data_IF_794498478481
#
_entry.id   IF_794498478481
#
_cell.length_a   1.000
_cell.length_b   1.000
_cell.length_c   1.000
_cell.angle_alpha   90.00
_cell.angle_beta   90.00
_cell.angle_gamma   90.00
#
_symmetry.space_group_name_H-M   'P 1'
#
loop_
_entity.id
_entity.type
_entity.pdbx_description
1 polymer ?
#
# COMPACT_ATOMS: atom_id res chain seq x y z
N UNK A 1 5.06 17.53 -8.42
CA UNK A 1 5.26 16.51 -7.51
C UNK A 1 4.64 15.44 -8.55
N UNK A 2 5.16 14.39 -7.67
CA UNK A 2 4.37 12.99 -8.59
C UNK A 2 4.94 12.04 -9.29
N UNK A 3 6.09 12.77 -9.71
CA UNK A 3 6.69 12.35 -11.09
C UNK A 3 7.56 10.96 -10.62
N UNK A 4 7.82 9.77 -11.36
CA UNK A 4 8.49 8.54 -11.47
C UNK A 4 9.74 8.96 -11.89
N UNK A 5 10.94 9.13 -10.75
CA UNK A 5 12.22 9.14 -11.43
C UNK A 5 12.77 8.19 -11.78
N UNK A 6 14.10 8.54 -12.34
CA UNK A 6 14.95 8.15 -12.69
C UNK A 6 15.50 6.81 -11.65
N UNK A 7 15.68 7.24 -10.55
CA UNK A 7 16.03 6.56 -9.31
C UNK A 7 15.28 5.12 -8.77
N UNK A 8 14.02 5.97 -8.83
CA UNK A 8 12.89 4.75 -8.49
C UNK A 8 12.69 3.94 -10.43
N UNK A 9 12.83 4.65 -11.18
CA UNK A 9 13.07 3.86 -12.75
C UNK A 9 13.67 2.49 -12.27
N UNK A 10 14.54 2.57 -11.85
CA UNK A 10 15.89 1.89 -11.74
C UNK A 10 16.14 0.97 -10.80
N UNK A 11 15.05 1.62 -9.54
CA UNK A 11 15.13 0.69 -8.03
C UNK A 11 14.18 -0.21 -8.59
N UNK A 12 13.27 -0.35 -9.23
CA UNK A 12 11.95 -1.58 -9.75
C UNK A 12 12.49 -1.62 -10.73
N UNK A 13 13.42 -1.92 -11.70
CA UNK A 13 14.13 -2.21 -12.71
C UNK A 13 14.81 -3.31 -12.19
N UNK A 14 15.23 -3.33 -10.92
CA UNK A 14 16.48 -4.32 -10.67
C UNK A 14 15.18 -5.22 -9.78
N UNK A 15 14.24 -4.98 -9.46
CA UNK A 15 13.09 -5.64 -8.76
C UNK A 15 12.53 -6.56 -9.90
N UNK A 16 12.03 -6.24 -10.79
CA UNK A 16 11.92 -7.27 -12.39
C UNK A 16 11.27 -9.05 -11.88
N UNK A 17 12.61 -9.05 -11.15
CA UNK A 17 12.82 -10.63 -10.36
C UNK A 17 12.24 -10.76 -9.00
N UNK A 18 11.67 -10.07 -8.34
CA UNK A 18 11.44 -10.29 -7.09
C UNK A 18 10.27 -11.47 -6.70
N UNK A 19 8.87 -10.78 -8.09
CA UNK A 19 7.96 -11.84 -7.59
C UNK A 19 6.97 -12.25 -9.45
N UNK A 20 6.37 -12.99 -9.59
CA UNK A 20 5.76 -13.17 -10.57
C UNK A 20 4.44 -11.88 -11.03
N UNK A 21 4.03 -11.13 -9.34
CA UNK A 21 3.39 -10.14 -9.52
C UNK A 21 4.29 -8.99 -8.49
N UNK A 22 4.35 -7.76 -9.66
CA UNK A 22 4.66 -6.65 -8.57
C UNK A 22 4.15 -5.39 -8.58
N UNK A 23 3.40 -5.21 -7.47
CA UNK A 23 3.04 -3.57 -6.79
C UNK A 23 3.47 -2.95 -6.34
N UNK A 24 3.52 -1.65 -6.81
CA UNK A 24 4.10 -0.57 -6.62
C UNK A 24 3.70 0.04 -5.27
N UNK A 25 4.61 1.22 -5.28
CA UNK A 25 4.54 1.73 -4.03
C UNK A 25 3.21 2.67 -4.70
N UNK A 26 1.98 3.43 -3.75
CA UNK A 26 1.42 3.46 -3.84
C UNK A 26 1.28 5.17 -4.62
N UNK A 27 0.21 5.06 -5.45
CA UNK A 27 0.31 6.70 -6.17
C UNK A 27 -1.18 6.68 -5.80
N UNK A 28 -1.15 8.25 -5.48
CA UNK A 28 -1.99 9.12 -5.43
C UNK A 28 -2.94 9.75 -6.17
N UNK A 29 -3.81 9.92 -6.33
CA UNK A 29 -4.85 10.15 -7.48
C UNK A 29 -5.60 11.18 -7.64
N UNK A 30 -5.63 12.38 -6.40
CA UNK A 30 -5.95 13.41 -6.70
C UNK A 30 -5.27 14.62 -6.11
N UNK A 31 -4.90 15.96 -6.36
CA UNK A 31 -4.21 16.49 -5.63
C UNK A 31 -4.20 17.04 -4.00
N UNK A 32 -5.34 16.87 -3.78
CA UNK A 32 -5.07 16.71 -1.96
C UNK A 32 -5.25 15.18 -1.02
N UNK A 33 -4.37 14.11 -2.11
CA UNK A 33 -4.42 13.11 -1.58
C UNK A 33 -3.17 12.90 -1.28
N UNK A 34 -2.30 13.69 -1.71
CA UNK A 34 -1.01 13.16 -1.67
C UNK A 34 0.22 14.50 -1.84
N UNK A 35 1.39 14.22 -1.82
CA UNK A 35 1.82 13.11 -0.93
C UNK A 35 1.40 12.60 0.13
N UNK A 36 1.28 11.32 0.40
CA UNK A 36 1.05 11.09 1.83
C UNK A 36 2.13 11.48 2.91
N UNK A 37 1.73 11.03 3.98
CA UNK A 37 3.13 11.11 5.23
C UNK A 37 4.07 10.06 5.03
N UNK A 38 5.51 10.27 4.37
CA UNK A 38 6.30 9.74 4.74
C UNK A 38 7.42 10.31 5.57
N UNK A 39 8.35 10.15 6.11
CA UNK A 39 9.20 10.79 6.80
C UNK A 39 10.52 10.86 5.80
N UNK A 40 10.90 11.94 5.87
CA UNK A 40 11.84 11.95 4.68
C UNK A 40 11.68 12.34 3.38
N UNK A 41 10.36 11.55 3.09
CA UNK A 41 10.17 11.88 1.05
C UNK A 41 9.12 12.28 0.89
N UNK A 42 9.05 13.91 0.71
CA UNK A 42 8.39 14.40 -0.15
C UNK A 42 7.58 14.07 -1.58
N UNK A 43 8.51 13.20 -2.50
CA UNK A 43 8.54 12.55 -3.57
C UNK A 43 7.74 11.25 -3.92
N UNK A 44 7.04 10.92 -3.22
CA UNK A 44 5.93 10.26 -3.79
C UNK A 44 5.20 10.31 -4.85
N UNK A 45 4.95 9.02 -5.64
CA UNK A 45 4.50 9.42 -6.95
C UNK A 45 2.71 9.57 -7.15
N UNK A 46 2.18 10.31 -8.10
CA UNK A 46 1.18 10.62 -8.08
C UNK A 46 0.42 9.98 -9.78
N UNK A 47 -0.82 9.73 -10.05
CA UNK A 47 -0.97 9.46 -11.02
C UNK A 47 -2.36 9.90 -11.29
N UNK A 48 -2.92 11.48 -10.70
CA UNK A 48 -3.95 12.11 -10.80
C UNK A 48 -3.95 13.25 -11.89
N UNK A 49 -2.99 13.31 -12.83
CA UNK A 49 -3.07 14.13 -14.43
C UNK A 49 -2.04 13.27 -15.27
N UNK A 50 -2.80 13.37 -16.37
CA UNK A 50 -1.76 12.95 -17.85
C UNK A 50 -0.54 13.30 -17.68
N UNK A 51 -0.07 14.46 -16.71
CA UNK A 51 1.66 14.72 -16.98
C UNK A 51 2.33 13.71 -16.20
N UNK A 52 1.73 12.79 -15.58
CA UNK A 52 2.32 11.37 -15.15
C UNK A 52 2.43 10.38 -16.24
N UNK A 53 1.69 10.36 -17.03
CA UNK A 53 1.46 9.01 -17.79
C UNK A 53 2.79 8.34 -18.22
N UNK A 54 4.23 9.49 -18.87
CA UNK A 54 5.21 8.73 -19.54
C UNK A 54 5.88 8.22 -18.61
N UNK A 55 5.96 8.74 -17.28
CA UNK A 55 6.79 8.27 -16.19
C UNK A 55 6.31 6.96 -15.54
N UNK A 56 4.65 6.86 -15.65
CA UNK A 56 4.29 5.37 -15.24
C UNK A 56 4.17 4.65 -16.75
N UNK A 57 4.14 4.66 -17.70
CA UNK A 57 4.53 4.24 -18.79
C UNK A 57 6.15 3.41 -18.65
N UNK A 58 7.18 4.20 -17.89
CA UNK A 58 8.84 3.46 -18.28
C UNK A 58 8.42 2.78 -16.43
N UNK A 59 7.76 2.99 -15.84
CA UNK A 59 7.76 2.43 -14.67
C UNK A 59 6.86 1.06 -14.97
N UNK A 60 5.99 0.64 -15.94
CA UNK A 60 5.72 -0.59 -16.06
C UNK A 60 6.32 -1.18 -16.64
N UNK A 61 7.11 -0.58 -17.44
CA UNK A 61 7.94 -1.47 -18.58
C UNK A 61 8.99 -1.59 -17.72
N UNK A 62 9.80 -1.12 -17.20
CA UNK A 62 10.99 -1.79 -16.06
C UNK A 62 10.28 -3.07 -15.05
N UNK A 63 9.38 -2.89 -14.52
CA UNK A 63 8.07 -3.96 -13.73
C UNK A 63 8.00 -5.63 -14.42
N UNK A 64 7.95 -4.91 -15.97
CA UNK A 64 7.50 -6.03 -16.39
C UNK A 64 8.49 -7.04 -17.29
N UNK A 65 10.45 -6.12 -16.49
CA UNK A 65 11.08 -6.68 -17.97
C UNK A 65 11.33 -8.17 -18.20
N UNK A 66 11.29 -8.77 -17.12
CA UNK A 66 11.15 -10.52 -16.81
C UNK A 66 9.64 -10.91 -16.97
N UNK A 67 9.33 -10.67 -17.71
CA UNK A 67 7.71 -11.15 -18.25
C UNK A 67 6.54 -11.58 -16.89
N UNK A 68 7.00 -10.54 -15.39
CA UNK A 68 5.57 -10.38 -14.71
C UNK A 68 4.93 -9.67 -14.95
N UNK A 69 3.90 -9.88 -14.04
CA UNK A 69 2.59 -8.66 -13.98
C UNK A 69 3.01 -7.04 -12.84
N UNK A 70 2.64 -6.32 -13.53
CA UNK A 70 2.29 -4.76 -12.90
C UNK A 70 1.18 -4.33 -12.05
N UNK A 71 1.17 -4.29 -11.10
CA UNK A 71 0.09 -3.75 -10.42
C UNK A 71 0.69 -2.71 -10.02
N UNK A 72 -0.34 -0.89 -10.14
CA UNK A 72 -0.13 -0.16 -9.78
C UNK A 72 -1.31 0.13 -8.45
N UNK A 73 -0.70 0.26 -7.32
CA UNK A 73 -1.12 0.39 -6.30
C UNK A 73 -1.80 2.28 -6.51
N UNK A 74 -2.96 2.53 -5.57
CA UNK A 74 -3.60 3.70 -6.21
C UNK A 74 -4.27 4.18 -4.49
N UNK A 75 -4.41 5.07 -4.08
CA UNK A 75 -4.63 5.80 -3.37
C UNK A 75 -4.80 7.50 -2.73
N UNK A 76 -5.70 7.71 -1.86
CA UNK A 76 -5.17 8.96 -1.35
C UNK A 76 -5.13 8.90 0.22
N UNK A 77 -4.70 9.90 0.36
CA UNK A 77 -3.59 10.21 1.63
C UNK A 77 -5.04 10.78 3.03
N UNK A 78 -6.03 11.31 2.64
CA UNK A 78 -6.53 11.94 3.24
C UNK A 78 -6.06 12.56 4.68
N UNK A 79 -6.37 12.46 5.70
CA UNK A 79 -5.75 13.12 6.99
C UNK A 79 -4.11 12.85 6.97
N UNK A 80 -3.47 12.11 6.28
CA UNK A 80 -1.86 11.62 6.02
C UNK A 80 -1.38 12.60 4.77
N UNK A 81 -2.42 12.82 4.21
CA UNK A 81 -1.32 13.78 3.05
C UNK A 81 -1.14 15.21 3.69
N UNK A 82 0.41 15.59 3.05
CA UNK A 82 1.12 16.78 3.23
C UNK A 82 1.34 17.80 2.62
N UNK A 83 0.04 17.76 1.44
CA UNK A 83 0.13 18.61 0.52
C UNK A 83 -0.29 19.86 0.56
N UNK A 84 -0.51 19.98 2.09
CA UNK A 84 -0.80 21.70 2.19
C UNK A 84 0.57 22.33 2.57
N UNK A 85 1.75 21.49 3.14
CA UNK A 85 2.90 21.59 3.01
C UNK A 85 3.59 22.07 1.72
N UNK A 86 3.51 21.39 0.39
CA UNK A 86 4.03 21.53 -0.69
C UNK A 86 3.44 21.87 -1.55
N UNK A 87 2.02 22.22 -1.74
CA UNK A 87 1.18 22.37 -2.87
C UNK A 87 -0.16 23.39 -2.28
N UNK A 88 -0.19 23.63 -1.00
CA UNK A 88 -1.32 24.80 -0.39
C UNK A 88 -2.16 24.12 -0.68
N UNK A 89 -2.75 22.79 -0.33
CA UNK A 89 -4.01 22.18 -0.71
C UNK A 89 -4.56 21.61 0.67
N UNK A 90 -5.59 22.25 1.43
CA UNK A 90 -6.27 21.38 2.26
C UNK A 90 -5.83 20.19 2.63
N UNK A 91 -5.98 19.43 3.87
CA UNK A 91 -6.03 18.62 4.68
C UNK A 91 -7.20 17.89 4.67
N UNK A 92 -7.80 17.06 3.83
CA UNK A 92 -9.28 16.52 3.98
C UNK A 92 -9.41 14.83 4.81
N UNK A 93 -10.67 15.03 5.44
CA UNK A 93 -10.65 13.36 6.27
C UNK A 93 -12.62 13.28 5.77
N UNK A 94 -12.87 12.51 6.26
CA UNK A 94 -14.33 11.95 6.44
C UNK A 94 -15.07 12.96 6.93
N UNK A 95 -14.35 13.59 8.27
CA UNK A 95 -14.76 14.37 9.23
C UNK A 95 -13.81 15.30 9.66
N UNK A 96 -13.94 16.74 10.18
CA UNK A 96 -13.19 17.25 11.03
C UNK A 96 -12.67 16.98 12.04
N UNK A 97 -10.96 16.73 12.27
CA UNK A 97 -9.96 16.32 12.85
C UNK A 97 -9.23 17.51 13.43
N UNK A 98 -8.90 17.48 15.23
CA UNK A 98 -8.19 18.29 15.76
C UNK A 98 -6.82 17.76 15.64
N UNK A 99 -5.70 17.98 15.02
CA UNK A 99 -4.26 17.96 14.90
C UNK A 99 -3.34 18.70 14.88
N UNK A 100 -2.20 18.52 14.76
CA UNK A 100 -1.38 19.99 14.40
C UNK A 100 -1.38 20.82 13.67
N UNK A 101 -2.13 20.37 12.18
CA UNK A 101 -2.90 21.30 11.67
C UNK A 101 -4.51 20.99 11.34
N UNK A 102 -5.25 21.83 10.42
CA UNK A 102 -6.50 21.70 10.46
C UNK A 102 -6.61 20.48 9.66
N UNK A 103 -7.44 19.90 9.84
CA UNK A 103 -7.89 18.30 8.78
C UNK A 103 -9.48 18.85 8.50
N UNK A 104 -10.17 19.31 7.56
CA UNK A 104 -11.18 19.84 6.83
C UNK A 104 -12.03 18.26 6.87
N UNK A 105 -13.51 18.37 7.13
CA UNK A 105 -14.10 17.39 6.47
C UNK A 105 -14.44 17.46 4.87
N UNK A 106 -14.47 16.33 4.10
CA UNK A 106 -14.84 16.35 2.71
C UNK A 106 -16.58 16.42 2.73
N UNK A 107 -16.55 17.42 1.64
CA UNK A 107 -18.27 17.79 1.14
C UNK A 107 -18.76 16.50 0.42
N UNK A 108 -19.88 16.36 0.08
CA UNK A 108 -20.59 15.36 -0.50
C UNK A 108 -19.98 15.39 -1.97
N UNK A 109 -19.74 16.38 -2.57
CA UNK A 109 -19.83 16.75 -3.98
C UNK A 109 -18.11 16.39 -4.10
N UNK A 110 -16.82 16.54 -3.15
CA UNK A 110 -15.67 16.00 -2.79
C UNK A 110 -15.30 14.88 -3.08
N UNK A 111 -16.44 14.19 -2.36
CA UNK A 111 -16.33 12.79 -1.93
C UNK A 111 -16.13 12.13 -3.10
N UNK A 112 -17.98 12.33 -3.90
CA UNK A 112 -18.07 12.29 -5.47
C UNK A 112 -17.10 12.09 -6.73
N UNK A 113 -16.26 13.06 -6.21
CA UNK A 113 -14.78 13.88 -6.97
C UNK A 113 -14.00 12.60 -6.83
N UNK A 114 -13.46 12.70 -5.88
CA UNK A 114 -12.54 11.53 -5.34
C UNK A 114 -12.91 10.14 -5.58
N UNK A 115 -13.92 10.00 -5.86
CA UNK A 115 -14.12 8.60 -6.20
C UNK A 115 -14.17 8.32 -7.86
N UNK A 116 -14.28 9.76 -8.17
CA UNK A 116 -14.25 9.75 -10.15
C UNK A 116 -13.04 9.93 -10.12
N UNK A 117 -11.50 10.09 -9.31
CA UNK A 117 -10.49 10.49 -9.29
C UNK A 117 -9.66 8.99 -9.07
N UNK A 118 -10.30 8.03 -8.29
CA UNK A 118 -9.98 6.52 -8.65
C UNK A 118 -10.21 5.67 -9.68
N UNK A 119 -11.53 6.44 -10.77
CA UNK A 119 -11.60 5.81 -11.90
C UNK A 119 -10.45 6.37 -12.74
N UNK A 120 -10.19 7.60 -12.52
CA UNK A 120 -9.43 8.30 -13.88
C UNK A 120 -8.20 7.73 -13.53
N UNK A 121 -7.75 7.23 -12.54
CA UNK A 121 -6.24 7.04 -11.60
C UNK A 121 -6.38 5.35 -12.53
N UNK A 122 -7.32 5.04 -12.51
CA UNK A 122 -7.18 3.48 -13.03
C UNK A 122 -7.20 3.62 -14.72
N UNK A 123 -7.83 4.49 -15.01
CA UNK A 123 -7.77 4.24 -17.11
C UNK A 123 -6.23 4.85 -17.43
N UNK A 124 -5.59 6.04 -16.00
CA UNK A 124 -4.36 6.31 -16.32
C UNK A 124 -3.12 5.01 -15.96
N UNK A 125 -4.00 4.02 -15.44
CA UNK A 125 -2.56 2.77 -15.33
C UNK A 125 -3.45 1.86 -16.35
N UNK A 126 -4.51 1.33 -16.93
CA UNK A 126 -4.70 0.89 -17.98
C UNK A 126 -3.90 1.16 -19.53
N UNK A 127 -3.81 2.42 -19.56
CA UNK A 127 -2.68 3.69 -20.79
C UNK A 127 -1.45 3.38 -20.38
N UNK A 128 -0.75 3.47 -19.57
CA UNK A 128 0.18 3.30 -19.16
C UNK A 128 0.70 1.62 -19.15
N UNK A 129 -0.10 1.13 -19.46
CA UNK A 129 0.35 -0.52 -19.44
C UNK A 129 0.64 -1.75 -18.43
N UNK A 130 -0.14 -0.67 -17.58
CA UNK A 130 0.18 -1.76 -16.34
C UNK A 130 -1.31 -2.95 -16.82
N UNK A 131 -0.83 -4.18 -15.98
CA UNK A 131 -1.66 -5.37 -16.17
C UNK A 131 -3.23 -5.21 -14.90
N UNK A 132 -2.44 -4.26 -13.93
CA UNK A 132 -4.46 -4.06 -12.90
C UNK A 132 -3.67 -2.96 -12.00
N UNK A 133 -4.83 -2.87 -11.33
CA UNK A 133 -4.60 -2.04 -9.92
C UNK A 133 -4.84 -2.55 -8.53
N UNK A 134 -4.19 -1.95 -7.44
CA UNK A 134 -4.18 -2.70 -6.22
C UNK A 134 -5.07 -1.13 -5.57
N UNK A 135 -6.69 -1.03 -5.03
CA UNK A 135 -7.16 0.36 -4.10
C UNK A 135 -6.40 -0.13 -2.96
N UNK A 136 -5.84 0.86 -2.50
CA UNK A 136 -5.35 1.10 -0.99
C UNK A 136 -6.44 1.31 0.23
N UNK A 137 -6.52 0.63 0.41
CA UNK A 137 -7.69 0.34 2.25
C UNK A 137 -7.53 0.47 3.40
N UNK A 138 -6.39 0.53 3.38
CA UNK A 138 -4.82 -0.02 4.56
C UNK A 138 -4.37 1.05 5.26
N UNK A 139 -3.85 1.25 6.27
CA UNK A 139 -2.53 1.96 6.77
C UNK A 139 -3.18 2.98 7.28
N UNK A 140 -4.36 3.54 7.87
CA UNK A 140 -5.12 5.15 7.69
C UNK A 140 -4.79 5.86 6.74
N UNK A 141 -4.86 5.65 5.65
CA UNK A 141 -5.49 6.73 4.42
C UNK A 141 -6.90 6.33 4.26
N UNK A 142 -7.66 7.21 3.25
CA UNK A 142 -9.42 7.72 3.32
C UNK A 142 -10.01 6.35 3.26
N UNK A 143 -9.56 5.51 2.59
CA UNK A 143 -10.27 4.49 2.65
C UNK A 143 -10.73 4.09 4.02
N UNK A 144 -9.67 3.54 4.51
CA UNK A 144 -9.93 3.29 5.89
C UNK A 144 -10.23 4.30 6.74
N UNK A 145 -10.10 5.22 6.78
CA UNK A 145 -10.63 6.50 7.54
C UNK A 145 -12.26 6.73 7.54
N UNK A 146 -12.96 6.36 6.08
CA UNK A 146 -14.36 6.57 6.14
C UNK A 146 -15.00 4.98 6.76
N UNK A 147 -14.03 4.44 6.57
CA UNK A 147 -14.26 2.65 7.64
C UNK A 147 -14.41 2.75 9.14
N UNK A 148 -13.37 3.53 9.85
CA UNK A 148 -13.19 3.77 11.12
C UNK A 148 -14.05 4.65 11.89
N UNK A 149 -14.47 4.29 13.01
CA UNK A 149 -15.35 5.33 13.88
C UNK A 149 -14.31 6.13 14.87
N UNK A 150 -13.20 5.43 14.27
CA UNK A 150 -12.30 7.39 15.16
C UNK A 150 -11.80 8.14 14.28
N UNK A 151 -12.29 8.31 12.88
CA UNK A 151 -11.76 9.09 11.93
C UNK A 151 -13.40 9.39 11.11
N UNK A 152 -14.54 8.68 10.97
CA UNK A 152 -15.48 9.31 10.57
C UNK A 152 -16.68 9.29 11.40
N UNK A 153 -16.97 10.78 11.43
CA UNK A 153 -17.38 11.16 12.45
C UNK A 153 -19.40 11.62 11.89
N UNK A 154 -19.53 11.08 10.09
CA UNK A 154 -20.24 11.90 9.83
C UNK A 154 -21.81 11.34 9.97
N UNK A 155 -22.73 11.58 9.97
CA UNK A 155 -24.09 11.49 10.23
C UNK A 155 -25.45 10.79 8.76
N UNK A 156 -24.69 11.69 7.70
CA UNK A 156 -25.32 11.44 6.39
C UNK A 156 -24.66 9.87 5.81
N UNK A 157 -25.13 9.89 4.94
CA UNK A 157 -25.14 8.34 3.99
C UNK A 157 -23.72 7.88 4.00
N UNK A 158 -22.44 8.56 3.99
CA UNK A 158 -20.67 7.95 4.09
C UNK A 158 -20.57 7.96 5.94
N UNK A 159 -21.66 7.77 6.57
CA UNK A 159 -21.09 7.99 8.06
C UNK A 159 -22.07 6.98 8.94
N UNK A 160 -21.81 7.00 10.33
CA UNK A 160 -22.42 6.29 11.30
C UNK A 160 -22.70 4.41 11.18
N UNK A 161 -23.35 4.09 10.66
CA UNK A 161 -23.63 2.84 10.94
C UNK A 161 -22.64 2.38 9.67
N UNK A 162 -22.13 0.98 10.01
CA UNK A 162 -21.69 0.00 9.33
C UNK A 162 -21.69 0.11 8.29
N UNK A 163 -22.84 -0.37 7.65
CA UNK A 163 -23.20 -0.29 6.00
C UNK A 163 -22.35 0.86 5.38
N UNK A 164 -23.11 2.34 5.92
CA UNK A 164 -23.10 3.63 5.52
C UNK A 164 -21.18 3.89 5.65
N UNK A 165 -20.59 3.43 6.53
CA UNK A 165 -18.99 3.48 6.75
C UNK A 165 -18.42 2.26 5.78
N UNK A 166 -18.73 1.47 4.92
CA UNK A 166 -18.54 0.49 3.60
C UNK A 166 -18.74 1.20 2.08
N UNK A 167 -20.23 2.08 2.59
CA UNK A 167 -20.27 3.07 1.71
C UNK A 167 -19.29 3.47 0.15
N UNK A 168 -18.42 4.01 1.00
CA UNK A 168 -16.94 4.69 0.18
C UNK A 168 -16.21 3.87 -0.25
N UNK A 169 -15.69 2.78 0.64
CA UNK A 169 -14.77 1.70 -0.28
C UNK A 169 -15.60 1.23 -1.54
N UNK A 170 -16.73 0.36 -1.23
CA UNK A 170 -17.62 -0.12 -2.18
C UNK A 170 -17.74 1.21 -3.71
N UNK A 171 -18.12 2.34 -3.49
CA UNK A 171 -18.30 3.11 -3.98
C UNK A 171 -16.57 3.63 -4.96
N UNK A 172 -15.51 3.02 -4.47
CA UNK A 172 -14.31 3.01 -5.02
C UNK A 172 -14.34 1.80 -5.98
N UNK A 173 -14.63 0.60 -5.29
CA UNK A 173 -14.65 -0.70 -6.36
C UNK A 173 -15.22 -0.43 -7.26
N UNK A 174 -16.49 -0.01 -7.10
CA UNK A 174 -17.31 0.17 -8.13
C UNK A 174 -16.76 0.79 -9.24
N UNK A 175 -16.18 1.98 -9.46
CA UNK A 175 -15.76 3.01 -9.92
C UNK A 175 -14.58 2.58 -10.63
N UNK A 176 -13.49 2.06 -10.29
CA UNK A 176 -12.33 0.81 -10.53
C UNK A 176 -12.83 0.05 -11.69
N UNK A 177 -14.20 -0.63 -11.62
CA UNK A 177 -14.64 -2.04 -12.45
C UNK A 177 -15.61 -1.18 -13.36
N UNK A 178 -16.27 -0.09 -13.38
CA UNK A 178 -16.44 0.35 -14.04
C UNK A 178 -16.06 1.04 -15.19
N UNK A 179 -15.02 1.65 -14.93
CA UNK A 179 -13.61 1.88 -16.02
C UNK A 179 -12.86 1.42 -16.48
N UNK A 180 -12.72 -0.15 -16.16
CA UNK A 180 -12.07 -1.20 -16.46
C UNK A 180 -12.42 -1.63 -17.74
N UNK A 181 -14.56 -2.16 -17.48
CA UNK A 181 -15.06 -2.50 -18.10
C UNK A 181 -15.70 -1.63 -19.69
N UNK A 182 -15.66 -0.11 -18.96
CA UNK A 182 -15.50 1.05 -20.13
C UNK A 182 -14.39 0.84 -21.06
N UNK A 183 -13.01 0.53 -20.61
CA UNK A 183 -11.86 0.63 -21.28
C UNK A 183 -11.65 -0.76 -22.16
N UNK A 184 -12.41 -1.79 -21.95
CA UNK A 184 -12.35 -3.02 -22.85
C UNK A 184 -11.02 -3.91 -22.21
N UNK A 185 -10.73 -3.56 -20.96
CA UNK A 185 -9.61 -4.12 -20.53
C UNK A 185 -9.64 -5.19 -19.77
N UNK A 186 -9.74 -6.64 -20.86
CA UNK A 186 -10.19 -7.92 -20.01
C UNK A 186 -8.36 -8.77 -19.69
N UNK A 187 -8.86 -9.05 -18.52
CA UNK A 187 -8.01 -9.65 -17.49
C UNK A 187 -7.25 -8.63 -16.98
N UNK A 188 -7.65 -7.69 -16.85
CA UNK A 188 -7.19 -6.53 -15.72
C UNK A 188 -7.53 -6.57 -14.49
N UNK A 189 -6.02 -7.05 -13.88
CA UNK A 189 -6.40 -7.22 -12.37
C UNK A 189 -6.60 -6.12 -11.57
N UNK A 190 -7.77 -6.47 -10.31
CA UNK A 190 -8.26 -5.72 -9.28
C UNK A 190 -8.16 -6.13 -8.13
N UNK A 191 -7.41 -5.88 -7.35
CA UNK A 191 -7.27 -6.34 -6.13
C UNK A 191 -7.70 -4.76 -4.80
N UNK A 192 -7.86 -5.50 -3.51
CA UNK A 192 -8.10 -4.15 -2.63
C UNK A 192 -7.20 -4.89 -1.41
N UNK A 193 -6.44 -3.59 -0.82
CA UNK A 193 -5.58 -3.74 0.14
C UNK A 193 -6.32 -3.07 1.31
N UNK A 194 -6.40 -3.86 2.63
CA UNK A 194 -6.96 -3.79 3.82
C UNK A 194 -6.10 -3.59 4.89
N UNK A 195 -5.81 -3.06 5.82
CA UNK A 195 -5.88 -3.38 7.57
C UNK A 195 -6.99 -4.50 8.33
N UNK A 196 -6.72 -5.06 8.87
CA UNK A 196 -8.17 -6.51 8.90
C UNK A 196 -8.82 -5.40 10.38
N UNK A 197 -8.11 -5.10 11.25
CA UNK A 197 -8.73 -3.72 12.44
C UNK A 197 -8.19 -2.63 11.90
N UNK A 198 -8.80 -1.79 13.74
CA UNK A 198 -7.92 -0.57 13.71
C UNK A 198 -7.87 -0.71 15.40
N UNK A 199 -7.09 -1.22 16.12
CA UNK A 199 -7.36 -0.76 17.55
C UNK A 199 -5.72 -0.61 18.28
N UNK A 200 -6.05 0.89 18.92
CA UNK A 200 -5.09 1.50 19.77
C UNK A 200 -5.16 1.39 21.06
N UNK A 201 -4.97 0.45 21.47
CA UNK A 201 -5.61 0.43 23.20
C UNK A 201 -6.96 0.18 23.05
N UNK A 202 -7.43 1.55 23.99
CA UNK A 202 -8.85 1.25 24.70
C UNK A 202 -9.96 2.16 23.17
N UNK A 203 -8.97 2.37 22.06
CA UNK A 203 -9.84 3.49 21.29
C UNK A 203 -9.88 2.22 19.85
N UNK A 204 -10.81 2.37 19.52
CA UNK A 204 -10.96 0.99 19.17
C UNK A 204 -11.81 1.42 17.40
N UNK A 205 -11.32 1.40 16.11
CA UNK A 205 -11.65 1.95 14.65
C UNK A 205 -12.72 1.45 14.27
N UNK A 206 -12.38 -0.19 14.10
CA UNK A 206 -13.18 -1.34 13.79
C UNK A 206 -12.08 -2.74 14.13
N UNK A 207 -12.78 -3.72 13.84
CA UNK A 207 -12.59 -5.09 14.23
C UNK A 207 -12.39 -5.66 12.81
N UNK A 208 -11.68 -6.82 13.44
CA UNK A 208 -11.83 -7.97 11.94
C UNK A 208 -12.99 -8.30 12.07
N UNK A 209 -13.94 -8.76 12.89
CA UNK A 209 -15.69 -8.72 12.84
C UNK A 209 -16.15 -7.94 11.82
N UNK A 210 -15.76 -6.64 11.95
CA UNK A 210 -16.49 -5.80 11.24
C UNK A 210 -15.61 -5.75 9.55
N UNK A 211 -14.33 -5.88 9.65
CA UNK A 211 -13.70 -5.70 8.12
C UNK A 211 -14.33 -7.17 7.27
N UNK A 212 -14.27 -8.33 8.19
CA UNK A 212 -15.00 -9.40 7.39
C UNK A 212 -16.44 -9.00 6.31
N UNK A 213 -17.18 -8.33 7.68
CA UNK A 213 -18.44 -7.95 6.74
C UNK A 213 -18.03 -6.73 5.29
N UNK A 214 -17.11 -5.97 5.36
CA UNK A 214 -16.52 -5.27 3.93
C UNK A 214 -16.04 -6.00 2.89
N UNK A 215 -15.27 -7.41 3.38
CA UNK A 215 -14.55 -7.94 2.64
C UNK A 215 -15.69 -9.11 1.63
N UNK A 216 -16.61 -9.45 2.41
CA UNK A 216 -17.82 -10.18 2.04
C UNK A 216 -18.23 -9.52 1.12
N UNK A 217 -18.72 -8.15 1.36
CA UNK A 217 -18.96 -7.76 0.47
C UNK A 217 -18.43 -6.99 -1.00
N UNK A 218 -17.33 -6.89 -0.66
CA UNK A 218 -15.91 -6.59 -1.93
C UNK A 218 -16.06 -7.78 -2.87
N UNK A 219 -16.16 -8.94 -2.32
CA UNK A 219 -16.08 -10.43 -2.84
C UNK A 219 -17.54 -10.49 -3.88
N UNK A 220 -18.77 -9.73 -3.52
CA UNK A 220 -19.29 -9.71 -4.51
C UNK A 220 -19.90 -8.84 -5.60
N UNK A 221 -18.35 -8.11 -5.73
CA UNK A 221 -17.95 -7.47 -7.00
C UNK A 221 -17.25 -7.88 -7.38
N UNK A 222 -17.01 -9.22 -7.30
CA UNK A 222 -15.82 -10.29 -8.54
C UNK A 222 -14.38 -9.26 -8.26
N UNK A 223 -13.80 -8.65 -7.52
CA UNK A 223 -11.98 -8.42 -7.23
C UNK A 223 -10.86 -9.92 -7.80
N UNK A 224 -10.01 -10.18 -8.02
CA UNK A 224 -9.38 -10.66 -8.41
C UNK A 224 -8.42 -10.96 -6.83
N UNK A 225 -8.34 -10.09 -6.06
CA UNK A 225 -7.58 -10.02 -4.51
C UNK A 225 -8.38 -9.36 -3.36
N UNK A 226 -7.83 -10.23 -2.39
CA UNK A 226 -7.58 -9.54 -0.66
C UNK A 226 -6.43 -9.64 -0.46
N UNK A 227 -5.61 -8.11 0.02
CA UNK A 227 -4.53 -8.42 0.24
C UNK A 227 -4.90 -7.79 1.94
N UNK A 228 -4.31 -8.55 2.80
CA UNK A 228 -4.29 -8.23 4.06
C UNK A 228 -3.26 -7.39 4.35
N UNK A 229 -2.89 -5.89 4.93
CA UNK A 229 -1.63 -4.93 5.57
C UNK A 229 -1.47 -5.52 7.01
N UNK A 230 -0.90 -6.85 7.34
CA UNK A 230 -0.47 -7.12 8.40
C UNK A 230 0.65 -6.37 9.37
N UNK A 231 0.74 -5.81 10.48
CA UNK A 231 1.55 -5.30 11.31
C UNK A 231 2.61 -6.27 11.60
N UNK A 232 2.13 -7.98 12.20
CA UNK A 232 2.55 -8.86 12.94
C UNK A 232 3.46 -9.56 11.76
N UNK A 233 3.60 -10.92 12.34
CA UNK A 233 3.66 -12.39 11.02
C UNK A 233 2.90 -12.79 10.11
N UNK A 234 3.17 -13.31 9.44
CA UNK A 234 1.96 -13.61 8.23
C UNK A 234 1.20 -14.78 9.10
N UNK A 235 1.24 -15.36 10.44
CA UNK A 235 0.78 -16.34 10.98
C UNK A 235 -0.07 -15.59 12.05
N UNK A 236 0.12 -14.12 12.07
CA UNK A 236 -0.50 -13.62 13.42
C UNK A 236 -2.18 -13.47 13.57
N UNK A 237 -2.65 -13.18 14.87
CA UNK A 237 -4.06 -13.41 14.78
C UNK A 237 -4.52 -12.34 15.45
N UNK A 238 -6.30 -12.01 15.58
CA UNK A 238 -6.67 -11.10 16.13
C UNK A 238 -6.38 -11.48 17.85
N UNK A 239 -6.45 -10.46 18.73
CA UNK A 239 -6.42 -10.71 20.70
C UNK A 239 -7.87 -11.79 20.49
N UNK A 240 -7.86 -12.32 21.77
CA UNK A 240 -8.80 -13.64 21.85
C UNK A 240 -8.89 -14.55 20.74
N UNK A 241 -8.70 -14.81 19.73
CA UNK A 241 -9.40 -15.36 18.79
C UNK A 241 -8.26 -16.21 18.41
N UNK A 242 -8.93 -17.59 18.20
CA UNK A 242 -7.83 -19.03 18.02
C UNK A 242 -7.80 -19.06 16.30
N UNK A 243 -8.29 -18.63 15.67
CA UNK A 243 -7.77 -18.69 14.24
C UNK A 243 -6.95 -17.53 13.53
N UNK A 244 -6.11 -17.80 13.03
CA UNK A 244 -4.90 -16.41 12.37
C UNK A 244 -6.24 -15.63 11.83
N UNK A 245 -5.34 -14.17 10.94
CA UNK A 245 -5.90 -13.43 10.43
C UNK A 245 -6.12 -13.73 8.79
N UNK A 246 -5.08 -14.99 8.48
CA UNK A 246 -5.37 -15.65 7.14
C UNK A 246 -6.57 -16.62 7.61
N UNK A 247 -6.57 -17.93 8.39
CA UNK A 247 -7.12 -18.32 7.93
C UNK A 247 -8.76 -17.91 8.23
N UNK A 248 -9.42 -17.03 9.10
CA UNK A 248 -10.47 -15.91 9.06
C UNK A 248 -11.04 -15.25 7.97
N UNK A 249 -9.98 -14.15 7.07
CA UNK A 249 -10.25 -13.89 5.80
C UNK A 249 -10.23 -14.54 4.93
N UNK A 250 -9.61 -15.91 4.96
CA UNK A 250 -9.73 -16.61 3.37
C UNK A 250 -11.27 -17.69 3.48
N UNK A 251 -11.74 -17.89 4.80
CA UNK A 251 -13.16 -18.70 4.93
C UNK A 251 -14.31 -17.20 4.27
N UNK A 252 -13.83 -16.25 4.49
CA UNK A 252 -15.41 -15.32 3.79
C UNK A 252 -14.90 -14.56 2.45
N UNK A 253 -13.90 -15.31 1.79
CA UNK A 253 -14.13 -15.63 0.09
C UNK A 253 -14.41 -16.76 -0.73
N UNK A 254 -14.60 -16.52 -1.93
CA UNK A 254 -15.14 -17.56 -2.90
C UNK A 254 -13.83 -18.05 -3.38
N UNK A 255 -14.20 -18.72 -4.24
CA UNK A 255 -12.96 -19.95 -5.06
C UNK A 255 -12.45 -18.93 -5.96
N UNK A 256 -12.94 -17.99 -6.38
CA UNK A 256 -12.65 -17.06 -7.85
C UNK A 256 -11.30 -15.87 -7.00
N UNK A 257 -11.64 -15.30 -5.71
CA UNK A 257 -10.94 -14.21 -5.05
C UNK A 257 -10.10 -15.38 -4.63
N UNK A 258 -8.18 -14.41 -4.58
CA UNK A 258 -7.61 -15.00 -3.98
C UNK A 258 -7.15 -13.86 -2.60
N UNK A 259 -6.92 -14.78 -2.11
CA UNK A 259 -5.79 -14.00 -0.40
C UNK A 259 -4.62 -13.73 -0.22
N UNK A 260 -3.64 -12.34 -0.77
CA UNK A 260 -2.43 -12.17 -0.15
C UNK A 260 -2.33 -11.55 1.07
N UNK A 261 -0.86 -11.83 1.83
CA UNK A 261 -0.72 -12.25 3.24
C UNK A 261 0.69 -11.33 2.83
N UNK A 262 0.77 -10.21 3.54
CA UNK A 262 2.47 -9.48 3.81
C UNK A 262 2.70 -9.67 5.58
N UNK A 263 3.57 -9.96 5.63
CA UNK A 263 4.27 -9.83 7.23
C UNK A 263 5.30 -11.40 7.53
N UNK A 264 6.55 -10.77 7.28
CA UNK A 264 8.10 -11.11 8.43
C UNK A 264 8.35 -12.02 7.20
N UNK A 265 8.16 -12.42 5.94
CA UNK A 265 8.73 -13.58 4.82
C UNK A 265 10.17 -13.07 4.33
N UNK A 266 11.02 -13.54 4.68
CA UNK A 266 12.41 -13.01 4.46
C UNK A 266 13.51 -14.69 4.10
N UNK A 267 12.51 -15.85 3.87
CA UNK A 267 13.16 -16.91 3.88
C UNK A 267 12.05 -17.79 3.20
N UNK A 268 12.68 -18.61 2.35
CA UNK A 268 11.94 -19.74 1.16
C UNK A 268 11.07 -20.35 2.41
N UNK A 269 11.68 -21.28 3.30
CA UNK A 269 11.22 -21.89 4.17
C UNK A 269 9.50 -21.21 4.97
N UNK A 270 10.10 -19.53 5.72
CA UNK A 270 8.48 -19.00 5.83
C UNK A 270 7.77 -18.88 4.19
N UNK A 271 8.12 -18.23 3.38
CA UNK A 271 7.45 -18.41 2.32
C UNK A 271 6.22 -19.57 1.45
N UNK A 272 7.00 -20.43 2.26
CA UNK A 272 6.23 -22.52 2.13
C UNK A 272 5.20 -22.41 3.19
N UNK A 273 5.67 -22.04 4.01
CA UNK A 273 4.95 -21.99 5.37
C UNK A 273 3.49 -21.00 5.39
N UNK A 274 3.65 -20.01 4.86
CA UNK A 274 2.93 -18.65 4.51
C UNK A 274 1.73 -19.37 3.70
N UNK A 275 2.02 -20.27 2.54
CA UNK A 275 1.21 -20.32 1.74
C UNK A 275 0.62 -21.66 1.73
N UNK A 276 1.02 -22.68 2.36
CA UNK A 276 0.87 -23.82 2.97
C UNK A 276 -0.92 -23.70 3.89
N UNK A 277 -0.07 -22.69 4.76
CA UNK A 277 -1.41 -22.44 5.72
C UNK A 277 -1.91 -21.14 6.09
N UNK A 278 -1.61 -20.41 5.38
CA UNK A 278 -2.43 -18.91 5.84
C UNK A 278 -2.75 -18.41 4.55
N UNK A 279 -2.12 -18.36 3.44
CA UNK A 279 -2.61 -17.73 2.44
C UNK A 279 -3.03 -18.33 0.85
N UNK A 280 -3.56 -18.01 -0.18
CA UNK A 280 -3.17 -18.16 -1.30
C UNK A 280 -1.56 -17.54 -2.12
N UNK A 281 -1.45 -16.74 -1.57
CA UNK A 281 -0.67 -15.28 -2.51
C UNK A 281 -0.10 -15.01 -1.07
N UNK A 282 1.46 -14.82 -1.17
CA UNK A 282 2.47 -14.31 -0.17
C UNK A 282 2.89 -12.63 -0.78
N UNK A 283 2.75 -11.68 0.00
CA UNK A 283 3.45 -10.14 -0.66
C UNK A 283 4.58 -10.38 1.01
N UNK A 284 5.75 -9.84 -0.44
CA UNK A 284 7.23 -9.48 0.22
C UNK A 284 7.58 -8.45 0.31
N UNK A 285 7.29 -7.56 1.19
CA UNK A 285 8.34 -6.37 1.49
C UNK A 285 9.62 -6.04 1.65
N UNK A 286 9.65 -6.11 2.82
CA UNK A 286 11.33 -5.76 3.57
C UNK A 286 12.06 -7.12 2.69
N UNK A 287 11.96 -8.25 2.62
CA UNK A 287 12.66 -9.00 2.19
C UNK A 287 13.16 -9.00 0.52
N UNK A 288 12.26 -7.91 -0.07
CA UNK A 288 12.77 -7.74 -1.21
C UNK A 288 13.44 -6.45 -1.18
N UNK A 289 13.82 -5.78 -0.15
CA UNK A 289 14.62 -4.80 -0.09
C UNK A 289 15.77 -5.51 -0.04
N UNK A 290 16.21 -6.29 1.04
CA UNK A 290 17.25 -6.65 1.04
C UNK A 290 18.03 -7.70 -0.20
N UNK A 291 16.80 -8.47 -0.77
CA UNK A 291 16.93 -9.71 -2.20
C UNK A 291 16.29 -9.24 -3.44
N UNK A 292 16.88 -8.38 -3.87
CA UNK A 292 15.81 -8.25 -5.32
C UNK A 292 15.24 -9.38 -6.09
N UNK A 293 16.07 -10.42 -5.85
CA UNK A 293 15.79 -11.64 -6.62
C UNK A 293 14.83 -12.80 -6.02
N UNK A 294 14.93 -12.40 -5.05
CA UNK A 294 13.81 -13.40 -3.52
C UNK A 294 12.83 -14.07 -4.38
N UNK A 295 12.04 -14.33 -5.41
CA UNK A 295 11.03 -14.92 -5.91
C UNK A 295 12.11 -15.54 -7.27
N UNK A 296 12.65 -15.07 -7.94
CA UNK A 296 13.37 -15.78 -8.56
C UNK A 296 14.03 -16.98 -8.79
N UNK A 297 14.89 -16.62 -7.18
CA UNK A 297 15.59 -18.15 -6.18
C UNK A 297 14.64 -19.07 -5.52
N UNK A 298 13.16 -18.45 -4.95
CA UNK A 298 12.74 -19.86 -4.77
C UNK A 298 12.11 -20.19 -6.19
N UNK A 299 12.13 -19.78 -7.17
CA UNK A 299 11.47 -20.58 -8.60
C UNK A 299 12.33 -21.03 -9.41
N UNK A 300 13.62 -21.19 -8.94
CA UNK A 300 14.70 -21.63 -9.98
C UNK A 300 15.03 -22.67 -8.69
N UNK A 301 14.71 -23.08 -7.62
CA UNK A 301 15.03 -24.01 -6.57
C UNK A 301 16.48 -23.39 -6.24
N UNK A 302 16.68 -22.42 -6.01
CA UNK A 302 17.92 -21.50 -5.03
C UNK A 302 17.62 -20.76 -4.07
N UNK A 303 16.66 -21.17 -2.89
CA UNK A 303 15.79 -20.64 -2.27
C UNK A 303 17.19 -20.52 -1.06
N UNK A 304 17.96 -21.14 -1.10
CA UNK A 304 18.87 -21.42 0.10
C UNK A 304 19.69 -20.08 -0.20
N UNK A 305 20.04 -19.70 -1.17
CA UNK A 305 20.87 -18.28 -1.69
C UNK A 305 19.99 -17.01 -1.46
N UNK A 306 19.11 -16.84 -1.07
CA UNK A 306 18.07 -15.65 -0.07
C UNK A 306 18.85 -15.08 0.49
N UNK A 307 18.92 -13.91 0.53
CA UNK A 307 19.81 -13.26 1.87
C UNK A 307 19.00 -12.90 2.63
N UNK A 308 19.04 -12.61 3.95
CA UNK A 308 18.10 -12.64 5.19
C UNK A 308 18.05 -11.11 5.25
N UNK A 309 19.75 -10.95 5.51
CA UNK A 309 20.00 -9.71 6.32
C UNK A 309 21.02 -8.70 5.66
N UNK A 310 20.50 -7.52 6.33
CA UNK A 310 22.04 -6.69 5.56
C UNK A 310 22.91 -7.03 6.11
N UNK A 311 24.50 -6.97 5.53
CA UNK A 311 25.25 -6.26 5.94
C UNK A 311 26.09 -5.29 5.39
N UNK A 312 27.34 -4.39 5.41
CA UNK A 312 27.94 -3.66 4.65
C UNK A 312 28.22 -4.05 3.12
N UNK A 313 28.75 -5.24 3.45
CA UNK A 313 29.23 -5.78 1.75
C UNK A 313 28.16 -6.22 0.61
N UNK A 314 26.96 -6.30 1.36
CA UNK A 314 26.15 -6.71 0.31
C UNK A 314 24.77 -5.38 0.19
N UNK A 315 25.02 -4.58 0.64
CA UNK A 315 24.19 -2.77 0.57
C UNK A 315 24.34 -2.68 -0.83
N UNK A 316 25.31 -2.72 -1.88
CA UNK A 316 25.31 -2.41 -3.12
C UNK A 316 24.70 -3.35 -4.22
N UNK A 317 24.11 -4.53 -3.35
CA UNK A 317 23.35 -5.10 -4.15
C UNK A 317 21.80 -4.97 -3.80
N UNK A 318 21.59 -4.56 -2.79
CA UNK A 318 20.30 -4.15 -2.65
C UNK A 318 19.64 -3.29 -3.55
N UNK A 319 20.60 -2.39 -4.00
CA UNK A 319 20.61 -1.47 -5.31
C UNK A 319 18.80 -0.34 -4.49
N UNK A 320 19.01 0.41 -3.63
CA UNK A 320 18.34 0.80 -3.03
C UNK A 320 18.39 2.38 -3.64
N UNK A 321 17.25 3.32 -3.24
CA UNK A 321 17.23 4.62 -3.99
C UNK A 321 18.00 5.19 -2.56
N UNK A 322 18.81 6.10 -2.94
CA UNK A 322 19.65 7.08 -2.03
C UNK A 322 18.27 7.02 -0.68
N UNK A 323 17.48 7.36 -0.87
CA UNK A 323 16.20 8.20 0.31
C UNK A 323 15.60 6.45 1.06
N UNK A 324 15.87 5.55 0.47
CA UNK A 324 15.41 4.21 1.04
C UNK A 324 16.74 3.87 1.94
N UNK A 325 17.95 4.22 1.19
CA UNK A 325 19.53 3.83 2.36
C UNK A 325 19.53 4.62 3.01
N UNK A 326 19.55 6.55 3.29
CA UNK A 326 19.36 7.07 3.89
C UNK A 326 18.21 6.65 5.38
N UNK A 327 17.01 6.16 4.97
CA UNK A 327 15.97 5.97 5.82
C UNK A 327 16.17 4.87 6.88
N UNK A 328 17.29 3.57 6.16
CA UNK A 328 17.39 2.20 6.64
C UNK A 328 18.57 2.70 7.50
N UNK A 329 19.74 3.38 7.26
CA UNK A 329 20.97 3.52 7.89
C UNK A 329 20.62 4.83 8.71
N UNK A 330 19.42 5.29 9.34
CA UNK A 330 19.02 5.70 10.90
C UNK A 330 18.70 4.50 11.68
N UNK A 331 18.72 4.82 13.19
CA UNK A 331 18.34 3.83 14.41
C UNK A 331 17.45 3.88 14.67
N UNK A 332 16.43 4.71 14.18
CA UNK A 332 14.68 5.07 14.09
C UNK A 332 14.21 4.64 13.26
N UNK A 333 14.93 4.68 11.71
CA UNK A 333 14.12 3.88 10.80
C UNK A 333 13.60 4.72 9.97
N UNK A 334 13.09 6.16 10.55
CA UNK A 334 12.05 6.82 10.10
C UNK A 334 10.54 6.89 10.80
N UNK A 335 11.06 5.62 11.87
CA UNK A 335 9.34 4.90 12.00
C UNK A 335 9.02 3.89 10.87
N UNK A 336 9.65 3.69 10.08
CA UNK A 336 9.57 2.01 9.08
C UNK A 336 9.90 1.21 10.13
N UNK A 337 9.30 -0.44 9.36
CA UNK A 337 10.10 -1.47 10.30
C UNK A 337 11.40 -1.42 9.64
N UNK A 338 12.70 -1.81 10.71
CA UNK A 338 13.70 -2.14 9.86
C UNK A 338 14.11 -3.56 9.43
N UNK A 339 15.55 -3.04 8.43
CA UNK A 339 15.56 -4.29 7.63
C UNK A 339 16.34 -5.23 8.86
N UNK A 340 15.95 -6.46 8.47
CA UNK A 340 16.93 -7.34 9.47
C UNK A 340 18.35 -6.98 9.27
N UNK A 341 19.39 -7.07 10.34
CA UNK A 341 21.21 -6.55 10.08
C UNK A 341 20.84 -5.07 9.83
N UNK A 342 20.36 -4.19 9.77
CA UNK A 342 20.29 -2.77 9.34
C UNK A 342 21.17 -2.10 10.20
N UNK A 343 21.76 -2.86 11.67
CA UNK A 343 21.97 -2.21 13.00
C UNK A 343 23.97 -2.22 12.52
N UNK A 344 24.36 -3.08 11.70
CA UNK A 344 25.48 -3.14 10.78
C UNK A 344 25.80 -2.06 9.93
N UNK A 345 25.22 -0.75 9.76
CA UNK A 345 25.24 -0.26 8.22
C UNK A 345 24.60 1.11 9.06
N UNK A 346 24.45 1.61 10.00
CA UNK A 346 24.02 2.81 10.95
C UNK A 346 25.47 3.80 11.03
N UNK A 347 26.57 3.62 10.52
CA UNK A 347 27.58 4.26 10.44
C UNK A 347 28.12 4.53 8.80
N UNK A 348 27.16 4.13 8.64
CA UNK A 348 26.93 4.85 6.81
C UNK A 348 25.99 5.63 6.99
N UNK A 349 25.35 6.37 7.55
CA UNK A 349 24.25 7.48 7.75
C UNK A 349 25.21 8.83 7.43
N UNK A 350 24.12 9.26 5.94
CA UNK A 350 24.81 10.35 5.71
C UNK A 350 24.23 11.89 6.45
N UNK A 351 23.42 11.86 6.77
CA UNK A 351 22.46 12.87 7.49
C UNK A 351 21.77 13.76 6.13
N UNK A 352 21.55 13.30 5.02
CA UNK A 352 21.34 13.90 4.26
C UNK A 352 19.55 14.84 4.43
N UNK A 353 18.74 13.80 4.94
CA UNK A 353 17.42 14.27 4.77
C UNK A 353 17.32 14.52 6.70
N UNK A 354 18.11 14.50 7.55
CA UNK A 354 17.90 14.32 8.64
C UNK A 354 16.82 16.05 8.97
N UNK A 355 17.30 17.04 8.67
CA UNK A 355 16.88 18.35 8.17
C UNK A 355 15.76 18.97 7.59
N UNK A 356 15.53 17.96 6.78
CA UNK A 356 13.94 17.98 5.84
C UNK A 356 12.75 18.85 6.61
N UNK A 357 12.46 19.89 6.08
CA UNK A 357 11.39 20.39 6.67
C UNK A 357 10.03 19.21 7.02
N UNK A 358 10.03 18.56 5.56
CA UNK A 358 8.91 17.55 5.97
C UNK A 358 9.33 16.36 6.78
N UNK A 359 10.68 15.91 7.38
CA UNK A 359 10.94 15.13 8.28
C UNK A 359 10.53 15.16 9.52
N UNK A 360 9.12 15.08 9.78
CA UNK A 360 8.14 15.38 10.86
C UNK A 360 7.95 13.95 11.60
N UNK A 361 8.40 13.19 12.34
CA UNK A 361 8.38 11.97 13.17
C UNK A 361 6.70 11.34 13.00
N UNK A 362 6.32 10.16 12.75
CA UNK A 362 4.90 10.06 12.38
C UNK A 362 4.24 10.09 13.97
N UNK A 363 5.19 9.53 15.58
CA UNK A 363 4.48 9.74 16.59
C UNK A 363 4.05 11.24 16.67
N UNK A 364 4.84 12.26 16.39
CA UNK A 364 4.26 13.95 16.56
C UNK A 364 3.05 14.14 15.50
N UNK A 365 2.20 13.04 14.93
CA UNK A 365 1.11 13.91 13.66
C UNK A 365 -0.18 13.16 14.70
#
# INVERSE_FOLDING_TARGET
GGYASNDTIRYYNHRSKAAGLLITEFHYVSESGGPAYMPGYPSQMGIYSDVHLEGAKKLAQALKKDGNKAVMQIHHGGRMAIGRFINHQDVVAPSDLQRKFPVRALTESEIEEIIADFGRATKRAIEAGFDGVEIHGANHYLLQQFFSVLTNHRTDKWGGSLENRMRFPLAVVREVKRVVAEAGAQNFIIGYRLSPEEIHGTDIGYTYKESLQLVEAIVKEELDYIHLSLWGGYDSKPEGADQSFGSLFKAALDDETKLIIVGDIFSEEAARDAVENYTDIIAVGRGTLVDPEFGHKIMTGKGDTIVHEVTPEHVPNMHLTPGLFEAFTRTDSLGLPPLPGAETIYDQHRGTYDNHPLAIPYAEQ
#
